data_IF_788899552100
#
_entry.id   IF_788899552100
#
_cell.length_a   1.000
_cell.length_b   1.000
_cell.length_c   1.000
_cell.angle_alpha   90.00
_cell.angle_beta   90.00
_cell.angle_gamma   90.00
#
_symmetry.space_group_name_H-M   'P 1'
#
loop_
_entity.id
_entity.type
_entity.pdbx_description
1 polymer ?
#
# COMPACT_ATOMS: atom_id res chain seq x y z
N UNK A 1 -4.17 -7.80 17.85
CA UNK A 1 -2.67 -8.64 18.04
C UNK A 1 -1.71 -7.97 17.43
N UNK A 2 -0.83 -7.18 17.67
CA UNK A 2 -0.23 -6.72 17.03
C UNK A 2 0.35 -7.79 16.30
N UNK A 3 0.78 -7.17 14.85
CA UNK A 3 1.72 -8.02 13.95
C UNK A 3 3.07 -8.38 14.68
N UNK A 4 3.74 -9.21 14.63
CA UNK A 4 4.99 -9.74 14.91
C UNK A 4 5.88 -9.68 13.38
N UNK A 5 5.91 -8.23 13.30
CA UNK A 5 7.07 -8.13 12.07
C UNK A 5 8.24 -9.24 11.67
N UNK A 6 9.26 -9.49 12.90
CA UNK A 6 10.13 -10.38 12.48
C UNK A 6 9.47 -11.81 12.75
N UNK A 7 8.57 -12.09 12.82
CA UNK A 7 8.18 -13.50 12.49
C UNK A 7 7.89 -13.89 11.87
N UNK A 8 6.85 -12.71 10.80
CA UNK A 8 6.34 -12.94 9.74
C UNK A 8 6.86 -12.64 8.73
N UNK A 9 8.34 -12.00 8.58
CA UNK A 9 9.65 -12.19 8.16
C UNK A 9 10.19 -13.00 7.80
N UNK A 10 10.36 -13.62 8.87
CA UNK A 10 10.97 -15.07 8.76
C UNK A 10 10.31 -16.24 8.44
N UNK A 11 8.72 -16.52 8.46
CA UNK A 11 7.75 -17.43 7.98
C UNK A 11 8.09 -16.97 6.62
N UNK A 12 8.59 -15.67 5.85
CA UNK A 12 8.09 -15.37 4.42
C UNK A 12 9.73 -16.08 4.07
N UNK A 13 10.56 -15.93 4.64
CA UNK A 13 12.13 -16.63 4.31
C UNK A 13 11.74 -17.91 4.30
N UNK A 14 10.96 -18.59 4.96
CA UNK A 14 11.33 -19.95 5.19
C UNK A 14 10.35 -20.45 3.89
N UNK A 15 9.58 -19.50 3.26
CA UNK A 15 8.56 -20.10 1.92
C UNK A 15 9.45 -19.67 0.86
N UNK A 16 10.06 -18.54 0.60
CA UNK A 16 10.38 -18.29 -0.88
C UNK A 16 12.41 -17.80 -0.65
N UNK A 17 13.19 -18.01 0.14
CA UNK A 17 14.36 -17.91 0.71
C UNK A 17 14.32 -16.43 0.80
N UNK A 18 15.85 -16.34 1.72
CA UNK A 18 16.13 -14.91 2.35
C UNK A 18 16.04 -14.05 1.37
N UNK A 19 15.34 -12.79 2.23
CA UNK A 19 15.17 -11.70 2.19
C UNK A 19 16.37 -10.56 2.05
N UNK A 20 16.21 -9.58 1.34
CA UNK A 20 17.53 -8.35 1.15
C UNK A 20 16.92 -7.44 2.61
N UNK A 21 17.77 -6.63 2.83
CA UNK A 21 17.40 -6.13 3.94
C UNK A 21 16.72 -4.38 3.41
N UNK A 22 16.91 -4.83 2.26
CA UNK A 22 16.29 -3.43 1.72
C UNK A 22 14.43 -4.16 1.52
N UNK A 23 14.39 -5.08 1.02
CA UNK A 23 13.26 -6.30 1.18
C UNK A 23 12.24 -5.78 2.63
N UNK A 24 13.42 -6.32 3.60
CA UNK A 24 12.88 -6.43 4.89
C UNK A 24 12.23 -4.72 5.28
N UNK A 25 13.21 -3.75 4.92
CA UNK A 25 12.44 -2.73 5.16
C UNK A 25 11.33 -2.21 4.47
N UNK A 26 10.87 -2.04 3.36
CA UNK A 26 9.86 -2.28 2.38
C UNK A 26 8.69 -2.80 3.13
N UNK A 27 8.99 -3.69 3.41
CA UNK A 27 7.87 -4.84 4.04
C UNK A 27 7.89 -4.14 5.92
N UNK A 28 8.38 -3.83 6.45
CA UNK A 28 8.67 -3.76 7.73
C UNK A 28 8.43 -2.23 8.01
N UNK A 29 8.51 -1.06 6.94
CA UNK A 29 8.57 0.27 7.62
C UNK A 29 7.02 0.88 8.01
N UNK A 30 6.98 1.85 8.49
CA UNK A 30 5.69 2.69 9.15
C UNK A 30 6.15 3.77 8.18
N UNK A 31 6.98 4.21 7.82
CA UNK A 31 7.12 5.70 7.05
C UNK A 31 6.77 5.54 5.24
N UNK A 32 7.18 6.98 4.57
CA UNK A 32 6.94 6.56 3.51
C UNK A 32 7.46 5.91 2.32
N UNK A 33 6.71 4.90 1.94
CA UNK A 33 7.69 3.96 1.23
C UNK A 33 8.57 5.05 -0.21
N UNK A 34 7.34 5.78 -0.67
CA UNK A 34 7.96 6.95 -1.96
C UNK A 34 9.22 7.41 -1.07
N UNK A 35 9.46 7.94 -0.18
CA UNK A 35 10.50 8.73 0.73
C UNK A 35 11.89 7.44 0.42
N UNK A 36 11.68 6.25 0.74
CA UNK A 36 12.57 4.94 0.21
C UNK A 36 12.85 4.78 -0.91
N UNK A 37 11.56 4.80 -1.98
CA UNK A 37 12.20 4.68 -3.27
C UNK A 37 13.00 5.95 -4.15
N UNK A 38 12.72 7.18 -3.31
CA UNK A 38 13.88 8.34 -3.75
C UNK A 38 14.97 8.37 -3.56
N UNK A 39 15.33 7.58 -2.19
CA UNK A 39 16.41 7.28 -1.61
C UNK A 39 17.37 6.78 -2.70
N UNK A 40 16.51 5.60 -2.85
CA UNK A 40 17.15 4.04 -3.36
C UNK A 40 17.09 3.53 -4.86
N UNK A 41 16.35 4.78 -5.86
CA UNK A 41 16.10 4.99 -6.86
C UNK A 41 16.14 5.70 -8.05
N UNK A 42 16.16 7.12 -6.97
CA UNK A 42 16.31 8.49 -7.58
C UNK A 42 14.39 9.20 -7.42
N UNK A 43 14.42 9.82 -7.96
CA UNK A 43 12.87 10.46 -8.15
C UNK A 43 11.99 9.78 -8.51
N UNK A 44 10.89 9.20 -7.84
CA UNK A 44 9.09 8.62 -8.09
C UNK A 44 8.43 9.48 -7.96
N UNK A 45 7.62 8.66 -8.99
CA UNK A 45 6.37 9.39 -8.93
C UNK A 45 5.43 8.37 -9.21
N UNK A 46 3.79 9.11 -9.00
CA UNK A 46 2.79 8.16 -8.99
C UNK A 46 1.84 8.14 -9.94
N UNK A 47 1.77 6.76 -10.45
CA UNK A 47 0.59 6.64 -11.84
C UNK A 47 -0.92 6.18 -11.17
N UNK A 48 -2.01 6.84 -11.05
CA UNK A 48 -2.97 6.07 -10.66
C UNK A 48 -3.33 5.49 -12.38
N UNK A 49 -4.00 4.17 -11.99
CA UNK A 49 -4.28 3.25 -13.06
C UNK A 49 -5.71 3.03 -13.07
N UNK A 50 -6.27 3.14 -11.89
CA UNK A 50 -7.63 3.12 -11.60
C UNK A 50 -7.95 3.74 -10.19
N UNK A 51 -9.42 4.97 -10.51
CA UNK A 51 -10.04 5.62 -8.85
C UNK A 51 -11.26 5.16 -9.23
N UNK A 52 -12.42 4.89 -8.71
CA UNK A 52 -13.50 4.81 -8.76
C UNK A 52 -14.42 4.49 -6.96
N UNK A 53 -15.89 5.06 -6.80
CA UNK A 53 -16.36 5.16 -5.67
C UNK A 53 -17.38 3.99 -6.30
N UNK A 54 -17.01 2.81 -4.99
CA UNK A 54 -17.54 1.76 -5.10
C UNK A 54 -18.15 1.51 -3.82
N UNK A 55 -19.55 0.87 -3.77
CA UNK A 55 -20.14 0.38 -1.88
C UNK A 55 -19.17 -1.44 -2.30
N UNK A 56 -18.78 -0.73 -1.01
CA UNK A 56 -17.55 -1.74 0.15
C UNK A 56 -18.09 -3.24 -0.08
N UNK A 57 -17.73 -4.65 0.00
CA UNK A 57 -18.00 -5.90 0.36
C UNK A 57 -17.82 -6.07 1.73
N UNK A 58 -18.34 -7.47 2.28
CA UNK A 58 -18.34 -7.60 3.87
C UNK A 58 -16.49 -7.65 4.00
N UNK A 59 -15.98 -8.36 3.33
CA UNK A 59 -14.50 -8.10 3.69
C UNK A 59 -14.15 -6.83 3.73
N UNK A 60 -13.97 -6.00 3.11
CA UNK A 60 -13.46 -4.23 2.85
C UNK A 60 -14.31 -3.78 3.85
N UNK A 61 -15.60 -3.54 4.41
CA UNK A 61 -16.31 -3.29 5.34
C UNK A 61 -15.49 -3.73 6.63
N UNK A 62 -15.40 -4.60 7.19
CA UNK A 62 -14.80 -5.31 8.03
C UNK A 62 -13.78 -4.70 8.79
N UNK A 63 -12.72 -4.86 7.58
CA UNK A 63 -11.18 -4.52 7.32
C UNK A 63 -11.73 -2.95 8.41
N UNK A 64 -12.29 -2.28 7.31
CA UNK A 64 -12.57 -0.60 7.59
C UNK A 64 -13.39 -0.19 9.09
N UNK A 65 -14.29 -1.21 9.39
CA UNK A 65 -15.36 -1.33 10.74
C UNK A 65 -15.84 -0.32 9.98
N UNK A 66 -16.63 -0.27 8.61
CA UNK A 66 -17.79 0.00 8.03
C UNK A 66 -19.29 -0.82 7.99
N UNK A 67 -19.78 -0.28 7.20
CA UNK A 67 -20.87 -1.35 7.00
C UNK A 67 -20.88 -1.45 5.58
N UNK A 68 -21.47 -2.62 5.40
CA UNK A 68 -21.30 -3.52 3.77
C UNK A 68 -21.99 -2.56 3.40
N UNK A 69 -21.52 -2.46 2.03
CA UNK A 69 -22.64 -1.12 0.75
C UNK A 69 -21.99 0.42 0.60
N UNK A 70 -21.01 0.24 1.85
CA UNK A 70 -21.33 1.79 2.59
C UNK A 70 -19.97 2.27 1.31
N UNK A 71 -20.05 3.46 0.49
CA UNK A 71 -19.15 4.10 -0.11
C UNK A 71 -17.54 4.17 -0.16
N UNK A 72 -16.81 3.89 -0.65
CA UNK A 72 -15.23 3.75 -0.42
C UNK A 72 -14.70 3.94 -1.81
N UNK A 73 -14.07 5.25 -1.87
CA UNK A 73 -13.05 5.21 -3.07
C UNK A 73 -11.91 4.28 -3.06
N UNK A 74 -11.70 3.42 -4.19
CA UNK A 74 -11.36 2.37 -4.05
C UNK A 74 -9.89 2.87 -5.18
N UNK A 75 -8.81 3.25 -5.31
CA UNK A 75 -7.26 3.52 -6.11
C UNK A 75 -6.93 2.50 -5.94
N UNK A 76 -5.79 2.31 -7.14
CA UNK A 76 -4.86 1.54 -7.68
C UNK A 76 -4.33 2.43 -8.22
N UNK A 77 -2.91 2.76 -7.98
CA UNK A 77 -1.53 3.14 -8.27
C UNK A 77 -0.35 2.21 -8.59
N UNK A 78 0.58 2.77 -9.33
CA UNK A 78 2.56 2.26 -9.52
C UNK A 78 2.69 3.57 -8.87
N UNK A 79 3.95 3.41 -8.04
CA UNK A 79 4.73 3.93 -7.72
C UNK A 79 6.22 3.45 -8.55
N UNK A 80 6.53 4.36 -9.11
CA UNK A 80 7.65 4.16 -9.98
C UNK A 80 8.47 5.50 -10.18
N UNK A 81 9.22 4.85 -11.73
CA UNK A 81 9.97 6.00 -12.48
C UNK A 81 10.03 5.66 -13.75
N UNK A 82 10.81 5.73 -14.36
CA UNK A 82 10.82 5.09 -15.62
C UNK A 82 9.80 3.61 -15.96
N UNK A 83 10.45 2.81 -14.96
CA UNK A 83 10.18 1.05 -14.14
C UNK A 83 8.70 1.32 -13.31
N UNK A 84 7.74 0.47 -13.41
CA UNK A 84 7.04 0.41 -12.35
C UNK A 84 8.09 -0.09 -11.29
N UNK A 85 7.68 0.23 -9.66
CA UNK A 85 8.64 -0.68 -8.92
C UNK A 85 7.48 -0.82 -7.39
N UNK A 86 6.30 -0.48 -6.99
CA UNK A 86 5.35 -0.89 -6.53
C UNK A 86 3.79 -0.75 -6.87
N UNK A 87 3.23 -1.82 -6.55
CA UNK A 87 1.58 -1.65 -6.92
C UNK A 87 1.29 -1.31 -5.43
N UNK A 88 -0.08 -0.40 -6.08
CA UNK A 88 -0.82 -0.45 -4.43
C UNK A 88 -2.21 -0.10 -4.64
N UNK A 89 -3.12 -0.78 -3.80
CA UNK A 89 -4.56 -0.89 -3.74
C UNK A 89 -4.94 -0.29 -2.21
N UNK A 90 -5.59 1.07 -2.23
CA UNK A 90 -6.06 1.57 -1.05
C UNK A 90 -7.19 1.40 -1.18
N UNK A 91 -8.39 1.26 -0.22
CA UNK A 91 -9.83 1.59 0.24
C UNK A 91 -9.68 2.89 0.98
N UNK A 92 -10.63 3.80 1.22
CA UNK A 92 -10.79 4.70 1.42
C UNK A 92 -12.28 4.99 1.93
N UNK A 93 -13.10 4.70 2.90
CA UNK A 93 -14.66 5.41 3.71
C UNK A 93 -15.24 6.76 3.16
N UNK A 94 -15.73 7.16 2.60
CA UNK A 94 -16.16 8.14 2.32
C UNK A 94 -16.59 9.14 3.33
N UNK A 95 -17.36 8.26 4.46
CA UNK A 95 -18.00 8.44 5.65
C UNK A 95 -16.83 9.57 6.58
N UNK A 96 -15.75 9.12 6.38
CA UNK A 96 -14.45 9.70 7.23
C UNK A 96 -13.53 10.71 6.36
N UNK A 97 -14.05 11.32 5.33
CA UNK A 97 -13.42 12.21 4.53
C UNK A 97 -14.29 14.07 4.93
N UNK A 98 -13.76 14.73 4.93
CA UNK A 98 -14.18 16.03 5.13
C UNK A 98 -14.24 16.54 3.32
N UNK A 99 -15.34 17.68 3.10
CA UNK A 99 -14.76 18.24 1.88
C UNK A 99 -13.91 18.59 1.28
N UNK A 100 -13.09 18.97 1.91
CA UNK A 100 -11.89 19.15 1.35
C UNK A 100 -10.52 18.63 1.10
N UNK A 101 -10.78 17.21 2.06
CA UNK A 101 -9.89 15.99 1.89
C UNK A 101 -10.36 15.64 0.84
N UNK A 102 -11.54 15.04 0.74
CA UNK A 102 -12.62 14.74 -0.26
C UNK A 102 -12.18 15.36 -1.78
N UNK A 103 -12.30 16.84 -2.10
CA UNK A 103 -11.68 16.90 -3.31
C UNK A 103 -10.60 16.96 -3.25
N UNK A 104 -9.72 16.87 -2.57
CA UNK A 104 -7.98 16.26 -3.12
C UNK A 104 -7.76 14.81 -3.65
N UNK A 105 -8.72 14.19 -2.82
CA UNK A 105 -8.94 12.89 -3.26
C UNK A 105 -9.43 12.53 -4.76
N UNK A 106 -10.52 13.49 -4.78
CA UNK A 106 -10.90 13.34 -6.27
C UNK A 106 -9.55 13.70 -7.53
N UNK A 107 -8.81 14.51 -7.22
CA UNK A 107 -7.56 14.56 -7.81
C UNK A 107 -6.94 13.55 -8.15
N UNK A 108 -7.19 12.77 -9.09
CA UNK A 108 -6.23 11.41 -9.38
C UNK A 108 -4.88 11.31 -9.22
N UNK A 109 -4.57 12.89 -9.18
CA UNK A 109 -3.22 12.67 -9.52
C UNK A 109 -1.94 12.97 -8.06
N UNK A 110 -2.73 13.28 -6.84
CA UNK A 110 -2.51 13.65 -5.61
C UNK A 110 -2.14 12.37 -4.65
N UNK A 111 -0.88 12.04 -4.66
CA UNK A 111 -0.49 10.91 -3.56
C UNK A 111 -0.91 11.53 -1.97
N UNK A 112 -1.56 10.12 -1.60
CA UNK A 112 -2.55 9.88 -0.32
C UNK A 112 -2.01 10.72 0.70
N UNK A 113 -0.11 10.40 0.80
CA UNK A 113 0.64 11.18 1.95
C UNK A 113 0.66 12.46 2.06
N UNK A 114 0.70 13.32 0.31
CA UNK A 114 0.89 14.52 0.41
C UNK A 114 -1.11 15.33 0.39
N UNK A 115 -1.94 14.64 0.64
CA UNK A 115 -3.06 14.87 1.13
C UNK A 115 -2.94 14.73 2.44
N UNK A 116 -3.07 13.72 2.91
CA UNK A 116 -2.67 13.63 4.83
C UNK A 116 -1.60 15.00 5.24
N UNK A 117 -0.62 15.25 5.05
CA UNK A 117 0.47 16.59 4.96
C UNK A 117 -0.76 17.89 4.93
N UNK A 118 -1.12 17.75 3.64
CA UNK A 118 -1.49 19.13 3.58
C UNK A 118 -3.01 20.04 4.44
N UNK A 119 -3.42 18.76 5.08
CA UNK A 119 -4.76 18.69 6.09
C UNK A 119 -4.57 18.10 7.78
N UNK A 120 -2.65 17.96 7.58
CA UNK A 120 -2.43 18.48 9.02
C UNK A 120 -2.94 16.81 9.90
N UNK A 121 -2.93 15.73 8.78
CA UNK A 121 -4.05 14.77 9.57
C UNK A 121 -2.60 14.09 10.39
N UNK A 122 -3.06 14.30 11.82
CA UNK A 122 -2.57 13.16 12.97
C UNK A 122 -2.83 11.67 12.76
N UNK A 123 -1.54 10.94 12.39
CA UNK A 123 -2.01 9.96 11.92
C UNK A 123 -0.60 8.71 12.37
N UNK A 124 -1.46 7.55 12.70
CA UNK A 124 0.05 6.12 12.68
C UNK A 124 -0.55 5.14 11.67
N UNK A 125 0.57 4.50 11.67
CA UNK A 125 0.72 3.49 10.30
C UNK A 125 0.44 2.02 11.24
N UNK A 126 -0.12 0.98 10.97
CA UNK A 126 -0.56 -0.08 11.39
C UNK A 126 -0.57 -1.00 10.93
N UNK A 127 0.68 -2.57 10.43
CA UNK A 127 1.09 -3.49 9.65
C UNK A 127 0.25 -4.20 9.80
N UNK A 128 -0.98 -4.70 9.11
CA UNK A 128 -1.99 -6.10 9.52
C UNK A 128 -1.39 -7.02 8.77
N UNK A 129 -0.49 -7.53 7.90
CA UNK A 129 -0.55 -8.52 7.29
C UNK A 129 0.89 -8.15 6.28
N UNK A 130 2.16 -9.41 6.45
CA UNK A 130 3.26 -9.18 5.33
C UNK A 130 2.43 -10.75 5.11
N UNK A 131 2.58 -10.79 3.74
CA UNK A 131 2.49 -12.06 2.66
C UNK A 131 3.11 -12.32 1.30
N UNK A 132 3.36 -13.15 1.04
CA UNK A 132 3.37 -14.09 -0.86
C UNK A 132 2.49 -14.01 -1.27
N UNK A 133 2.32 -13.55 -2.68
CA UNK A 133 1.01 -14.11 -3.27
C UNK A 133 2.24 -14.53 -4.61
N UNK A 134 1.26 -14.98 -5.49
CA UNK A 134 2.00 -15.28 -7.26
C UNK A 134 0.85 -14.15 -7.89
N UNK A 135 1.61 -13.49 -8.93
CA UNK A 135 1.21 -12.54 -9.74
C UNK A 135 0.07 -13.05 -10.49
N UNK A 136 -1.11 -12.61 -10.39
CA UNK A 136 -2.62 -12.45 -10.95
C UNK A 136 -1.48 -12.16 -12.64
N UNK A 137 -2.74 -11.91 -13.74
CA UNK A 137 -2.20 -11.00 -14.68
C UNK A 137 -2.15 -9.62 -15.20
N UNK A 138 -2.41 -9.08 -14.49
CA UNK A 138 -2.34 -7.25 -14.16
C UNK A 138 -1.14 -7.41 -13.34
N UNK A 139 -0.90 -7.98 -12.21
CA UNK A 139 0.12 -7.68 -11.71
C UNK A 139 1.98 -8.35 -12.65
N UNK A 140 1.51 -9.08 -13.62
CA UNK A 140 2.77 -9.46 -14.40
C UNK A 140 2.84 -8.68 -16.06
N UNK A 141 1.66 -8.30 -15.96
CA UNK A 141 1.54 -6.90 -16.83
C UNK A 141 2.68 -5.44 -16.45
N UNK A 142 2.10 -5.28 -15.39
CA UNK A 142 2.44 -3.82 -14.51
C UNK A 142 4.15 -4.29 -14.35
N UNK A 143 4.53 -5.53 -14.26
CA UNK A 143 6.10 -5.95 -13.83
C UNK A 143 6.58 -6.43 -14.51
N UNK A 144 6.17 -7.25 -15.89
CA UNK A 144 6.84 -7.83 -16.38
C UNK A 144 7.48 -9.21 -16.20
N UNK A 145 7.18 -10.06 -14.80
CA UNK A 145 7.60 -11.20 -14.20
C UNK A 145 6.89 -11.94 -13.85
N UNK A 146 7.21 -13.28 -13.56
CA UNK A 146 6.46 -14.29 -12.99
C UNK A 146 6.74 -14.52 -11.50
N UNK A 147 7.67 -13.93 -11.43
CA UNK A 147 7.95 -13.61 -9.55
C UNK A 147 7.04 -13.75 -8.66
N UNK A 148 7.35 -14.66 -7.67
CA UNK A 148 6.24 -14.67 -6.56
C UNK A 148 6.56 -12.80 -5.86
N UNK A 149 5.41 -12.52 -5.69
CA UNK A 149 5.27 -11.01 -5.10
C UNK A 149 5.36 -10.83 -3.89
N UNK A 150 5.93 -10.08 -3.36
CA UNK A 150 5.64 -9.72 -1.42
C UNK A 150 4.81 -8.65 -1.52
N UNK A 151 4.57 -8.81 -0.75
CA UNK A 151 3.33 -8.05 0.11
C UNK A 151 3.05 -7.41 1.13
N UNK A 152 2.58 -6.07 1.19
CA UNK A 152 2.13 -5.76 2.58
C UNK A 152 0.90 -5.07 3.00
N UNK A 153 0.01 -5.52 3.16
CA UNK A 153 -1.67 -4.94 4.14
C UNK A 153 -1.27 -3.98 5.67
N UNK A 154 -1.84 -2.68 5.41
CA UNK A 154 -1.41 -1.75 6.73
C UNK A 154 -2.46 -0.73 6.63
N UNK A 155 -2.67 -0.41 7.92
CA UNK A 155 -3.71 0.51 7.30
C UNK A 155 -3.13 1.73 8.44
N UNK A 156 -3.70 3.19 8.13
CA UNK A 156 -3.58 4.63 8.64
C UNK A 156 -4.80 5.07 9.54
N UNK A 157 -4.50 5.02 10.87
CA UNK A 157 -5.53 5.10 11.47
C UNK A 157 -5.53 6.25 12.17
N UNK A 158 -6.31 7.10 11.87
CA UNK A 158 -6.57 8.52 12.98
C UNK A 158 -7.91 8.53 13.29
N UNK A 159 -8.00 9.64 14.64
CA UNK A 159 -8.94 9.34 15.74
C UNK A 159 -9.67 7.99 16.29
N UNK A 160 -8.47 7.21 16.75
CA UNK A 160 -8.93 5.84 16.74
C UNK A 160 -9.64 4.78 15.36
N UNK A 161 -9.97 5.30 14.28
CA UNK A 161 -10.79 4.82 13.02
C UNK A 161 -9.73 4.87 12.08
N UNK A 162 -10.02 3.63 11.34
CA UNK A 162 -8.79 3.14 10.22
C UNK A 162 -9.28 4.02 8.91
N UNK A 163 -8.61 4.87 8.56
CA UNK A 163 -8.93 6.46 7.85
C UNK A 163 -8.72 5.67 6.43
N UNK A 164 -7.57 4.90 6.07
CA UNK A 164 -6.99 3.96 4.99
C UNK A 164 -7.12 3.12 4.78
N UNK A 165 -7.10 1.80 3.93
CA UNK A 165 -6.55 0.50 4.03
C UNK A 165 -5.77 0.59 2.72
N UNK A 166 -4.77 -0.08 3.02
CA UNK A 166 -3.13 -0.03 1.61
C UNK A 166 -2.94 -1.36 1.52
N UNK A 167 -3.00 -1.96 0.32
CA UNK A 167 -1.86 -2.99 0.02
C UNK A 167 -0.92 -2.92 -0.97
N UNK A 168 0.36 -2.99 -0.33
CA UNK A 168 1.44 -2.50 -1.31
C UNK A 168 2.36 -4.15 -2.03
N UNK A 169 2.59 -3.69 -2.89
CA UNK A 169 3.08 -5.34 -3.99
C UNK A 169 4.16 -4.90 -4.44
N UNK A 170 5.25 -5.54 -4.41
CA UNK A 170 6.24 -5.74 -5.33
C UNK A 170 7.18 -7.08 -5.30
N UNK A 171 7.78 -7.03 -6.60
CA UNK A 171 8.85 -8.54 -6.46
C UNK A 171 9.27 -9.19 -6.01
N UNK A 172 9.54 -10.50 -5.35
CA UNK A 172 10.82 -10.86 -4.74
C UNK A 172 11.60 -10.66 -5.05
N UNK A 173 11.90 -10.86 -7.08
CA UNK A 173 13.17 -10.91 -7.46
C UNK A 173 14.23 -9.39 -7.76
N UNK A 174 13.26 -8.13 -6.89
CA UNK A 174 13.63 -6.92 -6.73
C UNK A 174 14.17 -6.49 -5.45
N UNK A 175 15.07 -5.16 -5.42
CA UNK A 175 15.68 -4.99 -4.54
C UNK A 175 16.20 -6.32 -3.77
N UNK A 176 16.62 -6.97 -4.23
CA UNK A 176 17.62 -7.91 -3.71
C UNK A 176 19.22 -8.01 -3.28
N UNK A 177 20.06 -6.59 -4.38
CA UNK A 177 20.63 -5.96 -4.58
C UNK A 177 21.77 -5.41 -3.08
N UNK A 178 22.11 -5.88 -2.36
CA UNK A 178 22.83 -5.31 -1.38
C UNK A 178 24.25 -4.42 -2.28
N UNK A 179 23.99 -3.29 -2.63
CA UNK A 179 25.07 -1.72 -2.79
C UNK A 179 26.65 -2.59 -1.86
#
# INVERSE_FOLDING_TARGET
>A
MDVNVMEEIERIERLIGKLSNTQKILLSTDGSVTRILDVLRGTVTIRTLKQEFIPCNQEIADKLNISMGDPVNYRVVVIGNREPLIHAVSYIPLSRLDDGFREDLIRADVPIGRILKKHNIESRREIEVLDIENPDPQLREIFGTDSPMLTRTYNIIHEGEVLIRIKETFPFEWFREEF
#
